data_IF_845395304709
#
_entry.id   IF_845395304709
#
_cell.length_a   1.000
_cell.length_b   1.000
_cell.length_c   1.000
_cell.angle_alpha   90.00
_cell.angle_beta   90.00
_cell.angle_gamma   90.00
#
_symmetry.space_group_name_H-M   'P 1'
#
loop_
_entity.id
_entity.type
_entity.pdbx_description
1 polymer ?
#
# COMPACT_ATOMS: atom_id res chain seq x y z
N UNK A 1 -15.42 -0.46 -5.64
CA UNK A 1 -14.67 0.61 -4.57
C UNK A 1 -14.03 1.02 -5.99
N UNK A 2 -13.88 2.17 -6.23
CA UNK A 2 -13.51 3.07 -7.25
C UNK A 2 -11.81 3.47 -6.45
N UNK A 3 -11.07 2.74 -6.31
CA UNK A 3 -9.08 2.70 -6.13
C UNK A 3 -8.48 2.99 -7.81
N UNK A 4 -8.28 4.05 -7.95
CA UNK A 4 -7.28 4.33 -8.91
C UNK A 4 -6.84 2.97 -9.79
N UNK A 5 -6.97 3.50 -11.15
CA UNK A 5 -6.28 2.05 -11.87
C UNK A 5 -5.22 2.11 -13.15
N UNK A 6 -4.83 1.69 -13.44
CA UNK A 6 -3.52 2.11 -14.40
C UNK A 6 -2.48 2.90 -13.80
N UNK A 7 -2.49 3.97 -14.66
CA UNK A 7 -1.27 5.38 -14.41
C UNK A 7 -1.98 6.32 -13.52
N UNK A 8 -1.35 5.97 -11.92
CA UNK A 8 -2.19 6.33 -10.91
C UNK A 8 -1.46 6.57 -9.63
N UNK A 9 -1.67 8.05 -9.49
CA UNK A 9 -0.71 8.36 -7.78
C UNK A 9 -1.79 8.65 -6.51
N UNK A 10 -1.36 7.78 -5.31
CA UNK A 10 -1.86 8.15 -4.42
C UNK A 10 -0.76 8.30 -3.02
N UNK A 11 -1.41 8.99 -1.45
CA UNK A 11 -1.01 9.11 -0.71
C UNK A 11 -1.29 7.99 0.52
N UNK A 12 -0.60 7.98 1.37
CA UNK A 12 -1.41 7.24 2.81
C UNK A 12 -0.32 7.42 3.88
N UNK A 13 -1.31 8.66 4.48
CA UNK A 13 -0.51 8.89 5.83
C UNK A 13 -1.21 7.92 6.59
N UNK A 14 -0.03 7.56 7.62
CA UNK A 14 -0.06 6.38 8.54
C UNK A 14 -0.06 6.99 10.20
N UNK A 15 -0.93 6.83 10.58
CA UNK A 15 -1.17 7.30 12.14
C UNK A 15 -1.56 5.86 13.02
N UNK A 16 -0.34 6.13 13.93
CA UNK A 16 -0.37 4.47 14.79
C UNK A 16 -1.28 5.11 16.35
N UNK A 17 -2.17 4.13 17.06
CA UNK A 17 -2.30 4.94 18.34
C UNK A 17 -1.22 5.30 19.24
N UNK A 18 -1.22 6.42 20.26
CA UNK A 18 -0.27 7.17 20.48
C UNK A 18 -0.53 5.47 22.17
N UNK A 19 0.62 4.45 22.08
CA UNK A 19 0.92 3.85 22.64
C UNK A 19 1.97 4.65 24.06
N UNK A 20 0.34 4.99 25.12
CA UNK A 20 0.58 5.19 26.47
C UNK A 20 1.56 3.96 26.80
N UNK A 21 2.94 4.08 26.75
CA UNK A 21 3.43 3.18 27.74
C UNK A 21 4.68 2.57 26.75
N UNK A 22 5.02 2.88 25.31
CA UNK A 22 6.06 2.23 25.00
C UNK A 22 7.50 3.22 24.54
N UNK A 23 8.11 3.72 25.36
CA UNK A 23 9.52 3.88 25.54
C UNK A 23 10.34 2.99 24.72
N UNK A 24 10.31 3.47 23.40
CA UNK A 24 11.21 2.36 22.67
C UNK A 24 11.26 3.14 21.11
N UNK A 25 12.43 3.19 20.52
CA UNK A 25 12.82 4.25 19.43
C UNK A 25 11.92 3.35 18.06
N UNK A 26 11.11 2.52 17.90
CA UNK A 26 10.38 1.87 17.13
C UNK A 26 10.56 2.93 15.37
N UNK A 27 11.07 2.60 14.58
CA UNK A 27 11.24 3.75 13.42
C UNK A 27 10.37 3.08 12.80
N UNK A 28 9.25 3.58 12.18
CA UNK A 28 7.99 3.19 11.91
C UNK A 28 7.65 3.90 10.43
N UNK A 29 6.51 3.57 9.36
CA UNK A 29 6.21 4.15 8.18
C UNK A 29 5.37 5.45 8.47
N UNK A 30 5.46 6.46 8.46
CA UNK A 30 4.47 7.62 8.56
C UNK A 30 3.49 7.87 7.39
N UNK A 31 4.49 7.92 6.84
CA UNK A 31 3.54 8.31 5.05
C UNK A 31 4.51 7.67 4.11
N UNK A 32 3.29 7.27 3.09
CA UNK A 32 3.64 6.05 1.44
C UNK A 32 3.08 7.19 0.42
N UNK A 33 3.82 7.67 -0.21
CA UNK A 33 3.71 8.16 -1.43
C UNK A 33 3.53 6.91 -2.80
N UNK A 34 2.89 6.71 -3.27
CA UNK A 34 2.32 5.96 -4.48
C UNK A 34 2.46 6.06 -5.78
N UNK A 35 3.19 5.96 -6.86
CA UNK A 35 3.27 6.15 -8.19
C UNK A 35 3.14 4.41 -8.92
N UNK A 36 1.90 4.50 -9.64
CA UNK A 36 1.69 3.75 -10.29
C UNK A 36 1.98 3.72 -12.05
N UNK A 37 2.47 2.60 -12.85
CA UNK A 37 1.93 2.29 -14.46
C UNK A 37 2.05 1.18 -14.95
N UNK A 38 0.64 0.72 -15.08
CA UNK A 38 0.38 -0.69 -15.21
C UNK A 38 0.93 -1.32 -13.94
N UNK A 39 1.32 -2.80 -14.63
CA UNK A 39 2.15 -3.40 -13.96
C UNK A 39 3.18 -3.07 -12.28
N UNK A 40 3.93 -1.90 -12.85
CA UNK A 40 5.03 -1.36 -11.76
C UNK A 40 4.60 -0.16 -11.21
N UNK A 41 5.17 -0.80 -9.29
CA UNK A 41 4.61 0.65 -8.73
C UNK A 41 5.78 1.05 -8.14
N UNK A 42 6.36 2.00 -7.86
CA UNK A 42 7.19 2.80 -6.98
C UNK A 42 6.44 3.15 -5.81
N UNK A 43 6.50 2.66 -4.40
CA UNK A 43 6.48 3.40 -3.12
C UNK A 43 7.72 3.95 -2.37
N UNK A 44 7.01 5.43 -2.57
CA UNK A 44 8.55 6.43 -1.39
C UNK A 44 7.62 6.26 -0.25
N UNK A 45 8.74 5.56 0.81
CA UNK A 45 7.99 5.45 2.21
C UNK A 45 9.18 6.66 3.16
N UNK A 46 8.28 7.53 3.76
CA UNK A 46 9.08 8.47 5.19
C UNK A 46 8.52 7.44 6.55
N UNK A 47 9.23 7.53 7.10
CA UNK A 47 9.43 7.06 8.43
C UNK A 47 9.47 8.11 9.56
N UNK A 48 9.35 7.71 10.54
CA UNK A 48 9.10 8.42 11.79
C UNK A 48 10.20 9.27 11.78
N UNK A 49 11.41 8.77 11.81
CA UNK A 49 12.73 9.37 12.02
C UNK A 49 12.97 9.96 10.79
N UNK A 50 12.48 10.75 9.98
CA UNK A 50 12.43 11.32 8.63
C UNK A 50 13.07 10.71 7.28
N UNK A 51 14.10 9.17 7.81
CA UNK A 51 14.10 8.58 6.95
C UNK A 51 13.61 8.72 5.47
N UNK A 52 13.98 8.20 3.74
CA UNK A 52 13.38 8.39 2.90
C UNK A 52 13.88 6.66 2.54
N UNK A 53 12.83 5.59 2.22
CA UNK A 53 13.32 4.99 1.48
C UNK A 53 12.46 4.97 0.12
N UNK A 54 12.79 4.19 -0.80
CA UNK A 54 11.83 3.94 -2.37
C UNK A 54 12.60 2.60 -2.71
N UNK A 55 10.86 1.42 -2.80
CA UNK A 55 10.96 0.22 -3.40
C UNK A 55 9.90 0.34 -4.30
N UNK A 56 10.48 -0.31 -5.49
CA UNK A 56 9.59 -0.82 -6.60
C UNK A 56 9.25 -2.08 -7.05
N UNK A 57 7.92 -2.21 -7.64
CA UNK A 57 7.05 -3.38 -7.34
C UNK A 57 6.94 -3.55 -8.89
N UNK A 58 7.15 -4.74 -8.87
CA UNK A 58 7.14 -5.37 -10.46
C UNK A 58 5.91 -6.82 -10.35
N UNK A 59 5.26 -7.38 -11.19
CA UNK A 59 4.66 -8.77 -11.35
C UNK A 59 5.15 -9.17 -10.28
N UNK A 60 6.66 -9.71 -10.92
CA UNK A 60 7.74 -10.90 -10.08
C UNK A 60 8.71 -10.53 -9.29
N UNK A 61 8.98 -9.67 -8.83
CA UNK A 61 9.83 -8.68 -8.53
C UNK A 61 9.71 -7.36 -7.30
N UNK A 62 10.30 -7.39 -6.48
CA UNK A 62 10.54 -6.81 -5.27
C UNK A 62 12.21 -6.14 -5.36
N UNK A 63 12.13 -4.53 -5.84
CA UNK A 63 13.38 -4.31 -5.56
C UNK A 63 13.29 -3.14 -4.36
N UNK A 64 13.74 -3.53 -3.03
CA UNK A 64 13.61 -2.51 -1.95
C UNK A 64 14.93 -2.00 -1.72
N UNK A 65 14.81 -0.76 -1.39
CA UNK A 65 15.90 0.28 -0.85
C UNK A 65 16.10 -0.31 0.95
N UNK A 66 17.15 -0.41 1.26
CA UNK A 66 17.87 -0.77 2.54
C UNK A 66 18.03 0.31 2.99
N UNK A 67 17.28 0.61 4.37
CA UNK A 67 17.22 2.01 5.28
C UNK A 67 18.57 2.44 5.81
N UNK A 68 19.75 1.51 6.42
CA UNK A 68 20.36 1.49 7.01
C UNK A 68 21.76 1.35 5.93
N UNK A 69 21.80 1.29 4.92
CA UNK A 69 23.18 1.42 3.64
C UNK A 69 22.58 2.11 2.13
N UNK A 70 21.70 2.21 2.12
CA UNK A 70 20.63 3.04 0.96
C UNK A 70 20.83 2.30 0.12
N UNK A 71 21.32 0.59 -0.08
CA UNK A 71 21.59 0.30 -1.14
C UNK A 71 20.36 -0.61 -1.45
N UNK A 72 19.69 -0.69 -3.06
CA UNK A 72 18.68 -1.42 -4.12
C UNK A 72 19.34 -3.10 -3.93
N UNK A 73 17.94 -3.82 -3.15
CA UNK A 73 18.53 -5.32 -3.29
C UNK A 73 16.91 -5.90 -3.80
N UNK A 74 17.13 -7.01 -4.76
CA UNK A 74 16.41 -7.65 -5.50
C UNK A 74 15.55 -8.58 -4.52
N UNK A 75 14.53 -8.50 -4.24
CA UNK A 75 13.89 -9.42 -3.88
C UNK A 75 12.77 -10.35 -4.62
N UNK A 76 12.68 -11.69 -4.34
CA UNK A 76 11.44 -12.17 -4.89
C UNK A 76 9.71 -12.07 -3.86
N UNK A 77 8.97 -11.74 -4.92
CA UNK A 77 7.62 -10.77 -4.41
C UNK A 77 7.16 -11.67 -3.60
N UNK A 78 7.26 -13.42 -3.71
CA UNK A 78 6.00 -14.45 -2.77
C UNK A 78 7.10 -13.92 -1.29
N UNK A 79 8.37 -14.07 -1.64
CA UNK A 79 9.38 -14.02 -0.52
C UNK A 79 9.93 -12.63 0.54
N UNK A 80 9.01 -11.80 -0.25
CA UNK A 80 8.63 -10.09 0.40
C UNK A 80 7.74 -9.98 0.97
N UNK A 81 7.84 -10.72 2.31
CA UNK A 81 6.73 -10.65 3.44
C UNK A 81 6.69 -8.99 3.51
N UNK A 82 5.47 -8.62 3.43
CA UNK A 82 5.23 -7.78 4.60
C UNK A 82 4.98 -6.44 4.16
N UNK A 83 5.26 -5.48 2.89
CA UNK A 83 5.36 -4.14 3.44
C UNK A 83 4.49 -3.21 2.46
N UNK A 84 3.45 -3.94 2.07
CA UNK A 84 2.56 -2.60 1.40
C UNK A 84 1.37 -3.45 0.68
N UNK A 85 1.25 -4.39 2.22
CA UNK A 85 -0.55 -5.05 2.50
C UNK A 85 -1.94 -3.85 2.27
N UNK A 86 -1.22 -3.41 2.94
CA UNK A 86 -2.95 -2.11 3.09
C UNK A 86 -2.95 -0.55 2.27
N UNK A 87 -1.93 -0.70 0.67
CA UNK A 87 -1.83 0.48 0.45
C UNK A 87 -2.59 0.53 -1.21
N UNK A 88 -3.06 -0.41 -1.55
CA UNK A 88 -3.73 -0.43 -2.94
C UNK A 88 -5.01 -1.33 -2.58
N UNK A 89 -6.17 -1.54 -3.51
CA UNK A 89 -7.44 -2.19 -3.40
C UNK A 89 -7.61 -3.19 -3.19
N UNK A 90 -6.70 -4.33 -3.03
CA UNK A 90 -6.58 -5.57 -2.20
C UNK A 90 -6.80 -5.69 -0.71
N UNK A 91 -6.40 -4.29 -0.21
CA UNK A 91 -7.19 -4.13 1.45
C UNK A 91 -8.41 -4.13 1.61
N UNK A 92 -8.95 -4.05 0.85
CA UNK A 92 -10.74 -3.44 0.91
C UNK A 92 -11.49 -5.24 0.17
N UNK A 93 -11.07 -5.81 -0.24
CA UNK A 93 -11.35 -7.00 -1.32
C UNK A 93 -11.98 -7.98 -0.03
N UNK A 94 -12.06 -7.70 1.54
CA UNK A 94 -13.49 -8.16 2.31
C UNK A 94 -15.19 -7.48 2.21
N UNK A 95 -14.96 -6.13 1.29
CA UNK A 95 -15.98 -5.26 1.60
C UNK A 95 -16.88 -5.90 0.48
N UNK A 96 -17.92 -6.92 1.01
CA UNK A 96 -19.12 -6.87 0.39
C UNK A 96 -20.18 -6.76 0.40
N UNK A 97 -21.32 -5.88 -0.65
CA UNK A 97 -22.21 -4.98 -0.41
C UNK A 97 -23.35 -6.11 0.50
N UNK A 98 -23.04 -7.47 0.71
CA UNK A 98 -23.87 -8.26 1.64
C UNK A 98 -23.69 -8.24 3.13
N UNK A 99 -22.48 -8.00 3.63
CA UNK A 99 -21.86 -8.15 4.63
C UNK A 99 -21.81 -6.89 5.86
N UNK A 100 -22.35 -6.37 5.75
CA UNK A 100 -21.67 -4.75 6.13
C UNK A 100 -22.74 -3.87 6.91
N UNK A 101 -22.51 -3.36 8.22
CA UNK A 101 -23.48 -2.52 8.61
C UNK A 101 -23.07 -1.00 7.86
N UNK A 102 -23.68 -0.08 7.06
CA UNK A 102 -23.35 0.77 6.21
C UNK A 102 -24.35 1.82 7.19
N UNK A 103 -23.25 2.16 7.91
CA UNK A 103 -23.48 3.92 8.73
C UNK A 103 -23.02 4.84 7.60
N UNK A 104 -23.83 5.89 7.39
CA UNK A 104 -23.15 7.12 7.03
C UNK A 104 -22.73 7.82 8.01
N UNK A 105 -21.27 8.00 7.90
CA UNK A 105 -21.04 9.04 8.69
C UNK A 105 -19.90 9.97 8.19
N UNK A 106 -19.46 11.50 9.00
CA UNK A 106 -18.77 12.26 8.60
C UNK A 106 -17.25 11.85 8.89
N UNK A 107 -16.46 11.81 8.18
CA UNK A 107 -15.44 11.38 8.27
C UNK A 107 -14.35 12.32 7.77
N UNK A 108 -13.22 13.29 8.44
CA UNK A 108 -12.87 14.81 8.30
C UNK A 108 -13.88 15.46 7.29
N UNK A 109 -15.20 15.96 7.76
CA UNK A 109 -16.08 16.41 6.25
C UNK A 109 -16.53 15.99 5.41
N UNK A 110 -15.86 14.71 5.49
CA UNK A 110 -16.14 13.96 4.00
C UNK A 110 -17.48 12.86 4.78
N UNK A 111 -18.38 13.12 3.31
CA UNK A 111 -19.26 11.83 3.70
C UNK A 111 -19.23 10.81 3.59
N UNK A 112 -18.97 9.53 4.11
CA UNK A 112 -18.29 8.18 4.14
C UNK A 112 -19.54 7.13 4.34
N UNK A 113 -19.30 6.05 3.81
CA UNK A 113 -19.87 4.93 4.37
C UNK A 113 -18.93 4.12 4.48
N UNK A 114 -18.94 3.96 5.86
CA UNK A 114 -18.41 2.93 7.06
C UNK A 114 -18.93 1.62 6.84
N UNK A 115 -17.58 1.22 7.14
CA UNK A 115 -17.46 -0.46 6.85
C UNK A 115 -16.55 -1.03 8.23
N UNK A 116 -17.13 -2.26 8.67
CA UNK A 116 -16.57 -2.80 10.04
C UNK A 116 -16.69 -4.49 9.65
N UNK A 117 -15.41 -4.98 9.91
CA UNK A 117 -15.47 -6.59 9.75
C UNK A 117 -14.33 -7.54 10.25
N UNK A 118 -14.12 -8.27 10.87
CA UNK A 118 -12.66 -9.38 11.03
C UNK A 118 -12.48 -9.78 9.73
N UNK A 119 -10.92 -9.68 9.52
CA UNK A 119 -10.49 -9.89 8.54
C UNK A 119 -9.30 -10.84 8.70
N UNK A 120 -9.76 -12.19 7.90
CA UNK A 120 -8.20 -13.29 8.40
C UNK A 120 -7.53 -13.21 7.47
N UNK A 121 -6.04 -13.20 7.75
CA UNK A 121 -4.73 -12.92 6.99
C UNK A 121 -4.13 -14.44 6.73
N UNK A 122 -3.60 -14.76 5.57
CA UNK A 122 -3.13 -15.54 5.58
C UNK A 122 -2.01 -15.91 6.37
N UNK A 123 -1.56 -16.82 7.39
CA UNK A 123 -0.64 -16.95 8.06
C UNK A 123 1.05 -16.67 7.05
N UNK A 124 1.85 -16.01 7.66
CA UNK A 124 3.24 -16.32 6.78
C UNK A 124 3.65 -17.73 7.10
N UNK A 125 4.54 -18.50 6.46
CA UNK A 125 4.87 -19.71 6.76
C UNK A 125 5.27 -19.90 7.89
N UNK A 126 4.66 -20.86 8.71
CA UNK A 126 4.24 -21.53 10.05
C UNK A 126 3.71 -20.78 11.36
N UNK A 127 3.16 -19.65 10.64
CA UNK A 127 2.21 -18.79 11.64
C UNK A 127 0.88 -18.83 11.81
N UNK A 128 -0.16 -19.15 12.73
CA UNK A 128 -1.34 -19.18 13.00
C UNK A 128 -1.62 -17.98 12.15
N UNK A 129 -2.85 -18.19 11.07
CA UNK A 129 -3.87 -16.82 10.52
C UNK A 129 -3.85 -15.71 11.37
N UNK A 130 -3.82 -14.47 10.84
CA UNK A 130 -4.14 -13.56 11.88
C UNK A 130 -5.66 -12.83 11.20
N UNK A 131 -6.63 -12.78 12.55
CA UNK A 131 -7.14 -11.83 12.52
C UNK A 131 -7.54 -10.64 13.23
N UNK A 132 -7.85 -10.08 12.22
CA UNK A 132 -7.64 -7.83 12.12
C UNK A 132 -9.09 -7.55 12.36
N UNK A 133 -9.19 -7.18 13.21
CA UNK A 133 -10.93 -6.16 13.07
C UNK A 133 -10.22 -4.85 12.42
N UNK A 134 -10.92 -4.73 10.96
CA UNK A 134 -10.61 -3.66 10.26
C UNK A 134 -11.72 -2.82 10.33
N UNK A 135 -11.44 -1.32 10.05
CA UNK A 135 -12.13 -0.77 9.44
C UNK A 135 -11.95 0.34 8.09
N UNK A 136 -13.26 0.74 7.50
CA UNK A 136 -13.29 1.40 6.15
C UNK A 136 -14.06 2.47 6.00
N UNK A 137 -13.57 3.75 5.41
CA UNK A 137 -14.45 4.76 5.51
C UNK A 137 -14.33 4.82 3.92
N UNK A 138 -15.71 4.83 2.61
CA UNK A 138 -15.18 4.81 1.71
C UNK A 138 -15.79 6.37 0.95
N UNK A 139 -15.77 7.00 0.33
CA UNK A 139 -16.20 8.67 0.30
C UNK A 139 -17.69 7.84 -1.08
N UNK A 140 -18.98 8.72 0.12
CA UNK A 140 -20.36 8.04 -0.80
C UNK A 140 -20.55 8.34 -2.55
N UNK A 141 -20.13 9.34 -2.63
CA UNK A 141 -20.22 10.05 -3.83
C UNK A 141 -19.58 9.07 -5.20
N UNK A 142 -17.69 9.15 -4.84
CA UNK A 142 -16.97 8.85 -5.54
C UNK A 142 -16.32 7.45 -5.56
N UNK A 143 -16.90 6.84 -4.32
CA UNK A 143 -16.45 5.53 -4.02
C UNK A 143 -15.05 5.40 -3.34
N UNK A 144 -14.21 6.13 -3.57
CA UNK A 144 -12.76 6.46 -3.07
C UNK A 144 -12.38 5.90 -2.12
N UNK A 145 -11.56 5.27 -1.16
CA UNK A 145 -11.00 5.00 0.08
C UNK A 145 -10.64 6.46 -0.04
N UNK A 146 -11.15 6.46 1.81
CA UNK A 146 -10.71 7.77 3.06
C UNK A 146 -9.80 7.29 3.52
N UNK A 147 -10.13 6.43 4.42
CA UNK A 147 -9.42 6.02 5.31
C UNK A 147 -9.61 4.36 5.33
N UNK A 148 -8.38 3.90 6.16
CA UNK A 148 -8.37 2.36 6.28
C UNK A 148 -8.25 2.44 7.82
N UNK A 149 -8.13 1.74 9.02
CA UNK A 149 -7.80 0.87 10.03
C UNK A 149 -7.43 -0.59 10.30
N UNK A 150 -6.46 -0.61 10.68
CA UNK A 150 -6.35 -2.26 10.92
C UNK A 150 -6.14 -2.95 12.34
N UNK A 151 -6.61 -2.12 13.53
CA UNK A 151 -6.69 -2.25 14.94
C UNK A 151 -5.20 -1.40 15.30
N UNK A 152 -3.93 -1.44 14.55
CA UNK A 152 -2.75 -1.52 14.66
C UNK A 152 -2.39 0.19 14.40
N UNK A 153 -2.95 0.32 12.79
CA UNK A 153 -2.87 2.15 12.44
C UNK A 153 -4.19 2.15 11.65
N UNK A 154 -4.09 3.47 11.49
CA UNK A 154 -4.83 4.27 10.68
C UNK A 154 -4.51 5.15 9.66
N UNK A 155 -4.93 4.54 8.64
CA UNK A 155 -4.19 4.65 7.20
C UNK A 155 -5.10 6.12 6.56
N UNK A 156 -4.89 6.99 6.03
CA UNK A 156 -6.00 7.75 5.51
C UNK A 156 -5.21 8.36 4.08
N UNK A 157 -5.69 8.25 2.88
CA UNK A 157 -5.68 8.15 1.62
C UNK A 157 -5.96 9.67 0.93
N UNK A 158 -5.08 10.05 0.37
CA UNK A 158 -5.51 11.01 -0.72
C UNK A 158 -5.27 10.55 -2.30
N UNK A 159 -6.14 11.00 -3.04
CA UNK A 159 -5.80 10.93 -4.34
C UNK A 159 -5.53 12.24 -5.13
N UNK A 160 -3.96 11.75 -6.16
CA UNK A 160 -4.25 12.64 -6.93
C UNK A 160 -3.60 12.65 -7.88
N UNK A 161 -3.46 13.54 -9.06
CA UNK A 161 -2.46 13.41 -10.56
C UNK A 161 -0.86 13.61 -10.19
N UNK A 162 -0.06 12.78 -10.16
CA UNK A 162 1.03 13.23 -10.50
C UNK A 162 2.17 12.72 -11.65
N UNK A 163 2.98 13.54 -11.29
CA UNK A 163 4.23 13.47 -12.32
C UNK A 163 5.47 12.12 -12.42
N UNK A 164 5.26 11.48 -13.74
CA UNK A 164 5.74 10.19 -14.45
C UNK A 164 7.10 10.09 -13.30
N UNK A 165 7.79 11.21 -13.12
CA UNK A 165 9.01 11.10 -13.02
C UNK A 165 9.78 10.00 -11.92
N UNK A 166 8.53 9.64 -10.94
CA UNK A 166 8.50 8.77 -10.05
C UNK A 166 8.73 7.07 -10.51
N UNK A 167 8.87 6.71 -11.33
CA UNK A 167 8.64 5.56 -12.23
C UNK A 167 10.20 5.27 -12.90
N UNK A 168 10.92 5.86 -12.76
CA UNK A 168 12.68 5.46 -13.02
C UNK A 168 13.61 4.79 -12.09
N UNK A 169 13.77 3.12 -12.48
CA UNK A 169 14.35 2.22 -11.41
C UNK A 169 15.73 3.41 -11.04
N UNK A 170 16.27 2.95 -10.22
CA UNK A 170 18.01 3.96 -9.84
C UNK A 170 19.06 2.71 -10.50
N UNK A 171 20.08 3.89 -11.19
CA UNK A 171 20.67 3.75 -11.62
C UNK A 171 21.73 2.32 -11.43
N UNK A 172 22.16 2.11 -10.61
CA UNK A 172 22.42 0.73 -9.76
C UNK A 172 21.71 -0.41 -10.25
N UNK A 173 20.67 -0.34 -10.29
CA UNK A 173 19.51 -1.54 -11.22
C UNK A 173 19.66 -1.14 -12.63
N UNK A 174 20.25 -1.12 -13.28
CA UNK A 174 19.89 -0.70 -15.06
C UNK A 174 20.60 -2.25 -15.72
N UNK A 175 21.38 -3.03 -14.66
CA UNK A 175 21.41 -4.23 -15.33
C UNK A 175 20.03 -5.46 -15.33
N UNK A 176 18.91 -4.65 -14.08
CA UNK A 176 17.59 -5.18 -14.46
C UNK A 176 16.74 -4.49 -14.94
N UNK A 177 17.19 -3.67 -15.34
CA UNK A 177 16.63 -1.85 -16.17
C UNK A 177 15.87 -2.87 -17.14
N UNK A 178 16.60 -3.61 -18.46
CA UNK A 178 16.09 -4.03 -19.63
C UNK A 178 15.16 -5.58 -19.00
N UNK A 179 15.40 -5.86 -17.67
CA UNK A 179 14.22 -7.01 -17.63
C UNK A 179 12.71 -6.18 -17.24
N UNK A 180 13.09 -4.73 -16.59
CA UNK A 180 12.13 -3.88 -16.01
C UNK A 180 11.14 -3.50 -17.40
N UNK A 181 12.13 -2.88 -18.10
CA UNK A 181 11.52 -2.14 -19.44
C UNK A 181 10.81 -3.59 -20.29
N UNK A 182 11.10 -5.12 -20.47
CA UNK A 182 10.53 -5.85 -21.38
C UNK A 182 9.59 -6.44 -19.78
N UNK A 183 9.24 -6.21 -18.72
CA UNK A 183 7.98 -5.83 -18.01
C UNK A 183 6.89 -5.19 -18.69
N UNK A 184 7.15 -3.77 -18.37
CA UNK A 184 6.75 -2.97 -18.86
C UNK A 184 6.16 -2.96 -20.56
N UNK A 185 6.69 -3.57 -21.11
CA UNK A 185 6.32 -4.31 -22.68
C UNK A 185 5.52 -5.09 -22.99
N UNK A 186 5.65 -6.33 -22.02
CA UNK A 186 5.28 -7.58 -22.23
C UNK A 186 3.39 -7.20 -22.50
N UNK A 187 3.10 -7.95 -23.20
CA UNK A 187 1.91 -7.65 -24.05
C UNK A 187 1.01 -8.49 -22.38
N UNK A 188 -0.48 -7.73 -21.91
CA UNK A 188 -1.15 -8.36 -20.74
C UNK A 188 -1.31 -9.74 -21.45
N UNK A 189 -1.16 -10.93 -20.86
CA UNK A 189 -1.67 -12.48 -21.17
C UNK A 189 -2.90 -12.13 -20.88
N UNK A 190 -3.93 -12.18 -22.13
CA UNK A 190 -5.05 -12.77 -21.84
C UNK A 190 -5.33 -13.89 -21.05
N UNK A 191 -5.82 -14.35 -19.39
CA UNK A 191 -6.03 -15.03 -19.28
C UNK A 191 -6.21 -16.43 -19.87
N UNK A 192 -5.92 -17.75 -18.92
CA UNK A 192 -6.87 -18.60 -19.11
C UNK A 192 -7.57 -18.99 -17.78
#
# INVERSE_FOLDING_TARGET
MNFPKGNATWKVDISYPDERGHRGDIVRPVRIDVTRSGDVACYQVTWSDRAVTRDWVTRDYVFVQDRTTGRTVLQDRARGGFTYRFLDESAFGWIKPQNLVVETLKYRETECRHFRSSISLPALAGASPEVLECQAWIEKETGVPVAFEDGNALYTYSFGKSAAAALLLPEACRGEQAAFERALQAPKRLGR
#
